data_IF_771994456171
#
_entry.id   IF_771994456171
#
_cell.length_a   1.000
_cell.length_b   1.000
_cell.length_c   1.000
_cell.angle_alpha   90.00
_cell.angle_beta   90.00
_cell.angle_gamma   90.00
#
_symmetry.space_group_name_H-M   'P 1'
#
loop_
_entity.id
_entity.type
_entity.pdbx_description
1 polymer ?
#
# COMPACT_ATOMS: atom_id res chain seq x y z
N UNK A 1 18.70 -36.17 36.63
CA UNK A 1 19.75 -37.63 36.63
C UNK A 1 18.93 -38.23 35.82
N UNK A 2 19.37 -39.14 34.91
CA UNK A 2 18.83 -40.26 33.81
C UNK A 2 18.57 -39.11 32.61
N UNK A 3 19.24 -38.78 31.25
CA UNK A 3 20.15 -40.01 30.95
C UNK A 3 19.36 -40.87 30.25
N UNK A 4 19.41 -40.74 28.56
CA UNK A 4 19.65 -41.72 27.83
C UNK A 4 19.75 -41.17 26.06
N UNK A 5 20.77 -41.88 25.93
CA UNK A 5 21.59 -41.47 24.80
C UNK A 5 20.99 -42.30 23.20
N UNK A 6 20.77 -41.94 22.12
CA UNK A 6 21.66 -42.09 20.76
C UNK A 6 21.06 -43.04 20.19
N UNK A 7 20.75 -42.71 18.61
CA UNK A 7 20.67 -43.79 17.57
C UNK A 7 21.36 -42.70 16.26
N UNK A 8 22.31 -43.20 15.68
CA UNK A 8 23.20 -42.93 14.25
C UNK A 8 22.70 -43.72 13.62
N UNK A 9 22.26 -42.90 12.38
CA UNK A 9 22.54 -43.36 11.03
C UNK A 9 22.95 -42.48 9.58
N UNK A 10 24.18 -42.62 9.62
CA UNK A 10 24.72 -42.02 8.12
C UNK A 10 23.97 -42.91 7.40
N UNK A 11 23.63 -41.60 6.04
CA UNK A 11 23.40 -42.23 4.33
C UNK A 11 23.96 -41.25 3.97
N UNK A 12 24.96 -42.05 2.78
CA UNK A 12 25.44 -41.85 1.37
C UNK A 12 25.64 -40.37 0.75
N UNK A 13 27.21 -40.36 0.67
CA UNK A 13 27.57 -39.26 -0.80
C UNK A 13 26.66 -39.45 -1.76
N UNK A 14 26.26 -38.01 -2.60
CA UNK A 14 26.16 -37.70 -4.21
C UNK A 14 26.83 -36.51 -4.81
N UNK A 15 28.22 -36.70 -4.83
CA UNK A 15 28.48 -35.26 -5.93
C UNK A 15 27.60 -35.29 -7.01
N UNK A 16 26.87 -34.13 -7.06
CA UNK A 16 26.77 -33.59 -8.21
C UNK A 16 27.33 -31.95 -8.21
N UNK A 17 28.06 -31.74 -9.25
CA UNK A 17 28.91 -30.80 -9.63
C UNK A 17 27.93 -29.90 -10.01
N UNK A 18 27.74 -28.42 -9.38
CA UNK A 18 27.10 -27.42 -10.40
C UNK A 18 27.87 -26.37 -10.56
N UNK A 19 28.53 -26.38 -12.12
CA UNK A 19 29.13 -25.47 -12.42
C UNK A 19 28.53 -24.01 -11.81
N UNK A 20 29.69 -23.28 -11.65
CA UNK A 20 29.25 -21.84 -11.07
C UNK A 20 29.06 -20.88 -12.45
N UNK A 21 27.85 -20.51 -12.54
CA UNK A 21 27.25 -19.33 -13.27
C UNK A 21 27.00 -18.35 -12.38
N UNK A 22 27.49 -16.93 -12.86
CA UNK A 22 27.66 -16.09 -12.04
C UNK A 22 26.72 -15.04 -11.97
N UNK A 23 27.16 -13.76 -11.02
CA UNK A 23 25.51 -13.20 -10.32
C UNK A 23 24.78 -12.63 -11.07
N UNK A 24 23.58 -12.86 -10.88
CA UNK A 24 22.44 -12.62 -11.03
C UNK A 24 21.14 -13.07 -10.07
N UNK A 25 21.28 -12.36 -8.86
CA UNK A 25 19.98 -12.00 -7.97
C UNK A 25 18.70 -11.15 -8.56
N UNK A 26 18.19 -12.03 -9.58
CA UNK A 26 16.69 -11.52 -9.58
C UNK A 26 15.88 -11.10 -8.70
N UNK A 27 16.20 -10.06 -7.82
CA UNK A 27 15.67 -9.78 -6.30
C UNK A 27 14.10 -9.39 -7.00
N UNK A 28 13.86 -9.15 -8.34
CA UNK A 28 12.82 -7.47 -8.31
C UNK A 28 11.96 -8.64 -9.08
N UNK A 29 11.70 -9.92 -9.71
CA UNK A 29 10.41 -9.95 -10.12
C UNK A 29 9.74 -10.32 -8.92
N UNK A 30 8.71 -9.24 -9.02
CA UNK A 30 7.69 -8.95 -8.41
C UNK A 30 6.19 -10.04 -9.26
N UNK A 31 5.03 -10.38 -8.36
CA UNK A 31 4.58 -11.41 -9.41
C UNK A 31 4.13 -10.68 -10.46
N UNK A 32 4.31 -11.38 -11.83
CA UNK A 32 4.63 -11.04 -13.55
C UNK A 32 3.22 -10.44 -14.36
N UNK A 33 1.93 -10.11 -12.82
CA UNK A 33 0.66 -9.73 -13.21
C UNK A 33 0.54 -8.48 -12.32
N UNK A 34 1.25 -7.96 -11.84
CA UNK A 34 0.98 -6.20 -11.00
C UNK A 34 0.95 -5.74 -11.69
N UNK A 35 -0.60 -5.36 -11.76
CA UNK A 35 -0.88 -4.24 -12.77
C UNK A 35 -0.66 -2.66 -12.32
N UNK A 36 0.11 -2.50 -13.34
CA UNK A 36 1.25 -0.63 -13.14
C UNK A 36 0.35 0.30 -13.53
N UNK A 37 -0.40 0.63 -12.68
CA UNK A 37 -1.91 1.65 -12.80
C UNK A 37 -0.90 2.93 -12.15
N UNK A 38 -1.20 4.63 -12.93
CA UNK A 38 -0.19 5.31 -12.08
C UNK A 38 1.26 5.27 -11.96
N UNK A 39 1.86 3.94 -12.72
CA UNK A 39 2.99 4.23 -12.20
C UNK A 39 3.81 3.25 -11.13
N UNK A 40 2.58 3.02 -10.55
CA UNK A 40 2.65 2.04 -9.06
C UNK A 40 2.02 0.40 -9.15
N UNK A 41 2.89 -0.65 -8.48
CA UNK A 41 2.08 -1.79 -7.99
C UNK A 41 0.88 -1.46 -7.42
N UNK A 42 -0.07 -2.55 -7.56
CA UNK A 42 -1.22 -1.96 -6.73
C UNK A 42 -0.96 -2.87 -5.35
N UNK A 43 -1.48 -2.18 -4.44
CA UNK A 43 -1.49 -2.74 -3.03
C UNK A 43 -2.31 -3.22 -2.39
N UNK A 44 -2.47 -4.58 -3.27
CA UNK A 44 -3.62 -5.54 -2.46
C UNK A 44 -3.75 -5.84 -1.43
N UNK A 45 -2.68 -6.10 -1.06
CA UNK A 45 -2.78 -6.96 0.55
C UNK A 45 -2.44 -5.73 1.32
N UNK A 46 -2.77 -5.86 2.86
CA UNK A 46 -2.27 -4.77 3.96
C UNK A 46 -0.95 -4.61 4.22
N UNK A 47 -1.34 -3.52 4.58
CA UNK A 47 0.19 -2.68 4.79
C UNK A 47 0.70 -2.84 6.13
N UNK A 48 -0.31 -2.35 7.07
CA UNK A 48 -0.76 -2.45 8.49
C UNK A 48 -1.62 -3.32 9.07
N UNK A 49 -1.38 -3.50 10.53
CA UNK A 49 -2.50 -3.81 10.95
C UNK A 49 -3.40 -3.07 11.74
N UNK A 50 -4.77 -2.72 11.99
CA UNK A 50 -5.64 -2.01 12.87
C UNK A 50 -4.58 -1.52 14.06
N UNK A 51 -4.42 -0.32 14.38
CA UNK A 51 -4.07 0.50 15.34
C UNK A 51 -2.39 -0.07 16.02
N UNK A 52 -1.67 -0.51 14.60
CA UNK A 52 -0.68 -0.37 14.41
C UNK A 52 0.13 1.29 14.55
N UNK A 53 1.47 1.58 15.11
CA UNK A 53 2.43 2.82 15.21
C UNK A 53 2.22 2.90 13.51
N UNK A 54 2.22 3.96 12.92
CA UNK A 54 2.43 4.43 11.49
C UNK A 54 3.92 5.10 11.48
N UNK A 55 5.06 5.38 12.34
CA UNK A 55 5.79 6.74 12.30
C UNK A 55 5.76 8.08 12.96
N UNK A 56 4.51 8.09 13.57
CA UNK A 56 3.80 8.77 14.33
C UNK A 56 2.85 9.56 12.97
N UNK A 57 2.56 9.37 11.88
CA UNK A 57 1.68 9.57 10.97
C UNK A 57 0.09 9.78 11.22
N UNK A 58 -0.45 11.23 11.85
CA UNK A 58 -1.63 11.38 11.65
C UNK A 58 -2.28 11.53 11.02
N UNK A 59 -3.71 11.96 11.62
CA UNK A 59 -4.53 13.16 10.17
C UNK A 59 -3.87 14.14 10.00
N UNK A 60 -3.59 15.46 11.02
CA UNK A 60 -3.10 16.24 11.27
C UNK A 60 -1.63 16.15 10.39
N UNK A 61 -0.69 15.49 11.09
CA UNK A 61 0.43 15.11 11.11
C UNK A 61 1.42 14.73 9.34
N UNK A 62 -0.16 13.93 8.63
CA UNK A 62 -0.10 13.27 7.70
C UNK A 62 -1.15 13.47 6.91
N UNK A 63 -2.23 13.22 6.64
CA UNK A 63 -3.03 12.63 5.82
C UNK A 63 -3.95 13.83 5.63
N UNK A 64 -4.08 14.92 6.14
CA UNK A 64 -4.33 16.15 6.06
C UNK A 64 -4.19 16.92 4.57
N UNK A 65 -2.80 17.02 4.39
CA UNK A 65 -1.74 17.40 3.42
C UNK A 65 -1.62 16.61 2.56
N UNK A 66 -1.78 15.38 2.51
CA UNK A 66 -1.56 14.59 1.61
C UNK A 66 -3.54 14.50 0.75
N UNK A 67 -4.18 14.50 1.44
CA UNK A 67 -5.20 14.81 0.82
C UNK A 67 -5.49 16.27 0.04
N UNK A 68 -5.41 17.51 0.90
CA UNK A 68 -5.18 18.95 0.30
C UNK A 68 -4.33 18.76 -1.20
N UNK A 69 -3.50 17.82 -1.09
CA UNK A 69 -2.54 18.01 -2.47
C UNK A 69 -2.58 17.39 -3.38
N UNK A 70 -3.90 16.00 -3.16
CA UNK A 70 -3.93 15.04 -4.33
C UNK A 70 -5.42 14.91 -4.68
N UNK A 71 -6.43 15.37 -3.69
CA UNK A 71 -7.86 14.80 -3.66
C UNK A 71 -8.65 15.72 -3.92
N UNK A 72 -8.54 17.21 -2.74
CA UNK A 72 -9.63 17.81 -2.78
C UNK A 72 -9.86 18.83 -4.05
N UNK A 73 -9.11 18.60 -5.34
CA UNK A 73 -9.18 19.58 -6.16
C UNK A 73 -10.64 19.33 -6.97
N UNK A 74 -11.05 17.63 -6.86
CA UNK A 74 -12.05 16.75 -7.40
C UNK A 74 -13.38 16.85 -5.94
N UNK A 75 -12.32 15.81 -5.01
CA UNK A 75 -13.63 16.16 -3.73
C UNK A 75 -13.96 16.85 -3.03
N UNK A 76 -13.47 18.07 -3.00
CA UNK A 76 -14.09 19.47 -2.05
C UNK A 76 -15.40 19.38 -1.80
N UNK A 77 -15.97 19.32 -0.55
CA UNK A 77 -17.75 19.98 -0.35
C UNK A 77 -18.18 21.12 -1.09
N UNK A 78 -16.92 21.72 -1.22
CA UNK A 78 -17.37 23.19 -1.83
C UNK A 78 -17.73 22.73 -3.15
N UNK A 79 -17.15 22.00 -4.05
CA UNK A 79 -17.42 21.91 -5.72
C UNK A 79 -18.79 21.07 -6.03
N UNK A 80 -19.28 21.37 -6.50
CA UNK A 80 -20.75 20.71 -7.38
C UNK A 80 -20.93 20.80 -8.93
N UNK A 81 -21.42 19.82 -8.99
CA UNK A 81 -21.67 19.90 -10.77
C UNK A 81 -20.45 19.17 -11.30
N UNK A 82 -20.24 20.02 -12.65
CA UNK A 82 -18.67 20.11 -13.62
C UNK A 82 -17.28 20.06 -12.52
N UNK A 83 -17.91 21.03 -11.58
CA UNK A 83 -16.29 21.07 -10.92
C UNK A 83 -15.84 20.50 -10.16
N UNK A 84 -16.12 18.90 -10.06
CA UNK A 84 -16.14 17.79 -8.95
C UNK A 84 -15.09 17.27 -10.29
N UNK A 85 -15.31 17.36 -11.24
CA UNK A 85 -14.35 16.75 -12.20
C UNK A 85 -15.05 15.00 -12.27
N UNK A 86 -16.11 14.69 -12.21
CA UNK A 86 -17.01 13.94 -11.94
C UNK A 86 -16.72 12.83 -10.44
N UNK A 87 -16.11 13.81 -9.60
CA UNK A 87 -16.12 12.85 -8.20
C UNK A 87 -17.34 13.02 -7.98
N UNK A 88 -18.02 11.86 -7.28
CA UNK A 88 -19.32 11.57 -6.70
C UNK A 88 -19.76 12.32 -5.49
N UNK A 89 -20.98 12.97 -5.62
CA UNK A 89 -21.25 13.94 -4.43
C UNK A 89 -21.15 13.36 -3.12
N UNK A 90 -20.67 13.68 -2.14
CA UNK A 90 -20.60 13.29 -0.34
C UNK A 90 -19.65 12.53 -0.21
N UNK A 91 -18.50 12.46 -1.71
CA UNK A 91 -17.30 12.13 -0.96
C UNK A 91 -16.40 13.24 -1.62
N UNK A 92 -16.25 13.50 -0.19
CA UNK A 92 -15.82 15.10 0.41
C UNK A 92 -14.41 14.54 1.17
N UNK A 93 -13.43 14.81 1.22
CA UNK A 93 -11.87 14.77 1.70
C UNK A 93 -11.55 16.30 1.81
N UNK A 94 -12.07 16.62 2.37
CA UNK A 94 -11.59 18.05 3.09
C UNK A 94 -12.37 18.37 4.36
N UNK A 95 -13.18 17.54 4.58
CA UNK A 95 -14.18 16.81 5.74
C UNK A 95 -13.95 15.65 5.99
N UNK A 96 -12.88 15.78 7.26
CA UNK A 96 -12.70 14.57 8.34
C UNK A 96 -13.69 13.32 8.64
N UNK A 97 -14.85 13.84 8.66
CA UNK A 97 -15.55 12.69 9.69
C UNK A 97 -15.92 12.11 7.65
N UNK A 98 -16.60 12.68 6.79
CA UNK A 98 -16.65 12.37 5.43
C UNK A 98 -15.54 11.22 5.18
N UNK A 99 -14.32 11.75 4.97
CA UNK A 99 -12.96 11.11 4.82
C UNK A 99 -13.28 9.82 6.01
N UNK A 100 -13.16 9.70 6.49
CA UNK A 100 -13.51 8.81 7.82
C UNK A 100 -14.18 7.54 7.51
N UNK A 101 -15.19 7.84 7.09
CA UNK A 101 -16.40 7.31 6.62
C UNK A 101 -16.13 6.16 5.31
N UNK A 102 -15.65 6.78 4.65
CA UNK A 102 -15.14 6.52 3.06
C UNK A 102 -13.71 6.12 3.56
N UNK A 103 -13.11 5.72 4.13
CA UNK A 103 -11.94 4.97 4.14
C UNK A 103 -11.56 3.86 3.53
N UNK A 104 -12.42 2.99 3.37
CA UNK A 104 -11.83 1.58 2.80
C UNK A 104 -12.20 1.60 0.94
N UNK A 105 -13.12 2.81 0.41
CA UNK A 105 -13.44 3.13 -0.63
C UNK A 105 -11.91 4.28 -1.02
N UNK A 106 -11.59 4.90 -0.38
CA UNK A 106 -10.04 5.37 -0.71
C UNK A 106 -9.23 4.39 -0.62
N UNK A 107 -8.80 3.41 0.29
CA UNK A 107 -8.01 2.12 0.10
C UNK A 107 -8.09 1.22 -1.13
N UNK A 108 -9.40 1.45 -1.33
CA UNK A 108 -9.54 0.79 -3.15
C UNK A 108 -9.19 1.44 -4.37
N UNK A 109 -9.75 3.09 -4.32
CA UNK A 109 -9.24 3.62 -5.06
C UNK A 109 -7.72 3.92 -5.63
N UNK A 110 -6.94 3.72 -4.35
CA UNK A 110 -5.69 5.05 -4.27
C UNK A 110 -5.00 3.47 -4.01
N UNK A 111 -5.09 2.34 -3.73
CA UNK A 111 -3.98 1.41 -3.50
C UNK A 111 -4.36 0.05 -3.79
N UNK A 112 -5.55 -0.20 -4.63
CA UNK A 112 -5.66 -1.99 -5.07
C UNK A 112 -5.83 -1.23 -6.19
N UNK A 113 -7.33 -0.71 -6.42
CA UNK A 113 -7.24 -0.08 -8.35
C UNK A 113 -6.74 0.74 -8.76
N UNK A 114 -5.95 1.42 -7.76
CA UNK A 114 -5.30 2.21 -8.55
C UNK A 114 -4.88 3.31 -9.51
N UNK A 115 -6.34 3.82 -9.65
CA UNK A 115 -6.80 4.50 -10.45
C UNK A 115 -6.91 6.41 -10.27
N UNK A 116 -6.76 6.57 -8.50
CA UNK A 116 -6.26 7.67 -8.66
C UNK A 116 -5.27 8.19 -7.41
N UNK A 117 -5.08 9.16 -8.18
CA UNK A 117 -6.23 10.92 -8.63
C UNK A 117 -5.83 10.16 -10.04
N UNK A 118 -7.08 10.69 -10.69
CA UNK A 118 -7.27 10.74 -12.39
C UNK A 118 -6.64 11.51 -13.14
N UNK A 119 -5.89 12.50 -12.32
CA UNK A 119 -5.17 13.89 -13.46
C UNK A 119 -3.96 13.88 -12.20
N UNK A 120 -2.88 14.74 -12.54
CA UNK A 120 -1.97 15.39 -11.90
C UNK A 120 -2.39 16.37 -11.09
N UNK A 121 -1.22 16.75 -9.77
CA UNK A 121 -0.56 15.87 -9.70
C UNK A 121 -0.43 14.86 -8.75
N UNK A 122 0.01 13.36 -9.57
CA UNK A 122 -0.02 12.16 -8.87
C UNK A 122 0.46 11.83 -7.78
N UNK A 123 0.59 11.39 -6.45
CA UNK A 123 1.48 10.61 -5.54
C UNK A 123 2.47 10.04 -5.89
N UNK A 124 3.79 9.85 -5.70
CA UNK A 124 5.10 9.15 -5.32
C UNK A 124 4.40 7.70 -4.81
N UNK A 125 4.74 6.68 -5.81
CA UNK A 125 4.72 5.14 -5.24
C UNK A 125 4.84 5.10 -3.33
N UNK A 126 5.80 6.17 -2.86
CA UNK A 126 6.32 5.33 -1.57
C UNK A 126 5.04 6.62 -0.92
N UNK A 127 4.72 7.99 -1.54
CA UNK A 127 3.40 8.38 -0.72
C UNK A 127 2.35 7.64 -1.00
N UNK A 128 1.81 7.01 -2.06
CA UNK A 128 0.54 6.02 -1.91
C UNK A 128 0.66 4.43 -1.23
N UNK A 129 1.85 4.08 -0.98
CA UNK A 129 2.43 3.16 0.05
C UNK A 129 2.33 3.65 1.41
N UNK A 130 2.75 5.26 1.54
CA UNK A 130 2.36 5.36 3.05
C UNK A 130 1.06 6.06 3.33
N UNK A 131 0.18 6.64 2.53
CA UNK A 131 -1.24 6.72 2.67
C UNK A 131 -1.94 5.63 2.99
N UNK A 132 -1.85 4.48 2.01
CA UNK A 132 -2.40 3.29 2.23
C UNK A 132 -1.80 2.46 3.73
N UNK A 133 -0.46 2.73 4.12
CA UNK A 133 -0.46 2.34 5.19
C UNK A 133 -1.22 2.64 6.17
N UNK A 134 -1.08 4.03 6.42
CA UNK A 134 -2.28 4.57 7.42
C UNK A 134 -3.39 4.60 7.48
N UNK A 135 -4.39 4.26 6.36
CA UNK A 135 -5.55 3.84 6.36
C UNK A 135 -5.76 2.36 6.72
N UNK A 136 -4.70 1.21 6.39
CA UNK A 136 -4.77 -0.33 6.85
C UNK A 136 -4.55 -0.16 8.54
N UNK A 137 -4.23 0.79 8.85
CA UNK A 137 -3.61 1.20 10.40
C UNK A 137 -4.68 1.44 11.20
N UNK A 138 -6.34 1.54 10.77
CA UNK A 138 -7.42 2.78 11.14
C UNK A 138 -7.17 3.70 11.12
N UNK A 139 -5.91 4.40 10.11
CA UNK A 139 -5.91 6.07 10.42
C UNK A 139 -5.86 6.81 11.87
N UNK A 140 -4.81 6.39 11.89
CA UNK A 140 -4.34 6.96 13.63
C UNK A 140 -4.65 8.56 13.46
#
# INVERSE_FOLDING_TARGET
>A
MTSRSWWLAAVAASVAACSGDDGGTAADAGPPDARIVNGCPALEEPQAAPGDAIDGDTYVTFAMGFFSQHCIRCHSSTLAGADRNGAPAGYNWDVEATMRMHLAEIRNAVGVANFMPFSGPQPTCAERQRLVRWIDADAP
#
